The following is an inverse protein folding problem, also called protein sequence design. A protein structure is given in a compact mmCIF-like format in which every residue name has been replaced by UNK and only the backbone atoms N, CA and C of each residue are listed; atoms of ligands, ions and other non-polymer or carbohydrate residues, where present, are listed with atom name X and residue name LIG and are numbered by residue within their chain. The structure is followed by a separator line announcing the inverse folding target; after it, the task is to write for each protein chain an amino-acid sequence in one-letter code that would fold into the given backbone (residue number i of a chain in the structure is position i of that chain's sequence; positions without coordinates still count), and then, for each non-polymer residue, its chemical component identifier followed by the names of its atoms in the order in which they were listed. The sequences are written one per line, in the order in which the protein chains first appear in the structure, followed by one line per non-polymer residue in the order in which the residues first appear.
data_IF_231687373793
#
_entry.id   IF_231687373793
#
_cell.length_a   1.000
_cell.length_b   1.000
_cell.length_c   1.000
_cell.angle_alpha   90.00
_cell.angle_beta   90.00
_cell.angle_gamma   90.00
#
_symmetry.space_group_name_H-M   'P 1'
#
loop_
_entity.id
_entity.type
_entity.pdbx_description
1 polymer ?
#
# COMPACT_ATOMS: atom_id res chain seq x y z
N UNK A 1 -69.68 -20.80 -31.47
CA UNK A 1 -69.96 -22.15 -30.54
C UNK A 1 -68.70 -22.24 -29.65
N UNK A 2 -68.97 -22.24 -28.29
CA UNK A 2 -68.42 -22.74 -27.21
C UNK A 2 -66.46 -23.28 -27.53
N UNK A 3 -65.68 -22.37 -26.35
CA UNK A 3 -64.87 -22.86 -25.58
C UNK A 3 -63.93 -24.05 -25.76
N UNK A 4 -62.76 -23.93 -25.87
CA UNK A 4 -61.95 -24.41 -24.58
C UNK A 4 -60.65 -23.55 -24.79
N UNK A 5 -60.58 -23.40 -23.68
CA UNK A 5 -58.81 -22.93 -23.46
C UNK A 5 -58.30 -24.55 -23.18
N UNK A 6 -56.70 -24.12 -23.79
CA UNK A 6 -55.79 -25.16 -23.48
C UNK A 6 -54.44 -24.66 -23.41
N UNK A 7 -54.22 -24.02 -21.42
CA UNK A 7 -53.35 -23.62 -21.30
C UNK A 7 -52.59 -24.83 -20.53
N UNK A 8 -51.19 -25.00 -21.91
CA UNK A 8 -50.11 -25.90 -21.32
C UNK A 8 -48.72 -25.46 -21.21
N UNK A 9 -48.61 -25.69 -20.14
CA UNK A 9 -47.32 -26.39 -18.95
C UNK A 9 -45.67 -25.56 -19.46
N UNK A 10 -45.82 -23.78 -19.43
CA UNK A 10 -44.10 -23.66 -19.35
C UNK A 10 -43.46 -24.75 -18.61
N UNK A 11 -42.62 -24.71 -19.55
CA UNK A 11 -41.78 -26.42 -18.80
C UNK A 11 -40.78 -26.12 -17.69
N UNK A 12 -40.67 -25.32 -17.02
CA UNK A 12 -40.06 -24.57 -15.92
C UNK A 12 -38.38 -25.17 -15.58
N UNK A 13 -37.34 -24.75 -16.86
CA UNK A 13 -35.92 -25.39 -16.57
C UNK A 13 -35.56 -24.31 -15.33
N UNK A 14 -35.49 -25.00 -14.24
CA UNK A 14 -34.93 -24.63 -12.67
C UNK A 14 -33.62 -25.35 -12.77
N UNK A 15 -32.64 -24.53 -13.54
CA UNK A 15 -31.33 -24.95 -13.43
C UNK A 15 -31.15 -24.13 -12.07
N UNK A 16 -30.99 -25.07 -11.02
CA UNK A 16 -30.07 -24.70 -9.32
C UNK A 16 -29.08 -24.31 -9.70
N UNK A 17 -28.99 -23.04 -10.08
CA UNK A 17 -27.60 -22.10 -9.86
C UNK A 17 -27.31 -22.75 -8.24
N UNK A 18 -26.72 -23.87 -7.90
CA UNK A 18 -25.88 -24.05 -7.06
C UNK A 18 -25.12 -22.17 -6.58
N UNK A 19 -25.53 -21.76 -6.10
CA UNK A 19 -25.32 -20.66 -5.75
C UNK A 19 -23.67 -20.94 -4.65
N UNK A 20 -23.05 -21.26 -5.62
CA UNK A 20 -21.53 -21.21 -4.25
C UNK A 20 -21.55 -20.35 -3.84
N UNK A 21 -22.35 -20.22 -2.73
CA UNK A 21 -21.92 -19.31 -1.77
C UNK A 21 -20.49 -19.69 -1.52
N UNK A 22 -19.24 -19.46 -1.98
CA UNK A 22 -18.10 -18.93 -1.20
C UNK A 22 -18.20 -18.28 0.13
N UNK A 23 -18.29 -18.43 1.33
CA UNK A 23 -18.33 -18.12 2.62
C UNK A 23 -16.68 -17.86 1.95
N UNK A 24 -16.44 -16.54 1.50
CA UNK A 24 -15.29 -15.95 1.82
C UNK A 24 -14.81 -16.12 3.40
N UNK A 25 -13.95 -17.05 3.48
CA UNK A 25 -13.28 -16.90 4.86
C UNK A 25 -13.00 -15.82 4.94
N UNK A 26 -13.26 -14.71 5.89
CA UNK A 26 -12.74 -12.97 5.64
C UNK A 26 -11.01 -13.83 5.80
N UNK A 27 -10.39 -13.79 4.57
CA UNK A 27 -9.10 -13.88 4.57
C UNK A 27 -8.23 -12.05 5.33
N UNK A 28 -7.53 -12.57 6.27
CA UNK A 28 -6.86 -11.52 6.89
C UNK A 28 -6.10 -10.35 6.34
N UNK A 29 -6.31 -9.90 4.92
CA UNK A 29 -6.45 -8.89 4.09
C UNK A 29 -7.35 -7.75 3.93
N UNK A 30 -7.23 -7.35 4.96
CA UNK A 30 -7.80 -5.67 5.33
C UNK A 30 -7.61 -4.89 4.19
N UNK A 31 -8.43 -3.88 3.64
CA UNK A 31 -8.06 -2.09 2.85
C UNK A 31 -7.35 -1.86 4.08
N UNK A 32 -6.48 -1.37 3.73
CA UNK A 32 -6.17 -0.34 5.19
C UNK A 32 -4.88 0.30 4.61
N UNK A 33 -3.79 0.35 3.42
CA UNK A 33 -2.30 0.70 2.75
C UNK A 33 -2.10 2.25 3.12
N UNK A 34 -3.38 3.02 2.93
CA UNK A 34 -3.32 4.11 3.33
C UNK A 34 -3.53 4.91 4.77
N UNK A 35 -4.32 4.14 5.39
CA UNK A 35 -4.14 3.97 6.75
C UNK A 35 -2.83 4.07 7.80
N UNK A 36 -2.60 2.71 7.09
CA UNK A 36 -1.41 2.20 7.91
C UNK A 36 -0.18 3.05 7.57
N UNK A 37 0.26 3.72 6.30
CA UNK A 37 0.70 4.74 5.66
C UNK A 37 0.55 6.04 6.31
N UNK A 38 -0.46 6.28 6.81
CA UNK A 38 -0.67 7.95 7.88
C UNK A 38 -0.87 7.22 9.08
N UNK A 39 -0.72 6.26 9.71
CA UNK A 39 -0.56 6.31 11.26
C UNK A 39 0.66 5.37 11.73
N UNK A 40 1.35 4.93 10.73
CA UNK A 40 2.31 4.20 11.42
C UNK A 40 3.64 4.89 11.04
N UNK A 41 4.72 4.43 11.59
CA UNK A 41 6.29 5.10 11.36
C UNK A 41 7.06 4.13 10.28
N UNK A 42 7.63 4.85 9.28
CA UNK A 42 8.80 3.63 8.49
C UNK A 42 9.83 4.06 8.98
N UNK A 43 10.83 3.14 9.48
CA UNK A 43 12.19 3.41 10.14
C UNK A 43 12.91 2.77 8.63
N UNK A 44 13.95 3.68 8.30
CA UNK A 44 14.96 3.49 7.76
C UNK A 44 16.39 3.21 7.91
N UNK A 45 16.39 1.98 7.84
CA UNK A 45 17.78 1.73 8.24
C UNK A 45 19.08 2.16 7.17
N UNK A 46 19.67 3.40 7.38
CA UNK A 46 20.41 3.65 5.92
C UNK A 46 22.28 3.12 5.87
N UNK A 47 21.92 1.77 4.55
CA UNK A 47 23.25 1.49 4.75
C UNK A 47 24.54 1.86 4.49
N UNK A 48 24.85 3.27 4.93
CA UNK A 48 26.39 3.86 4.93
C UNK A 48 27.91 3.96 5.74
N UNK A 49 28.62 4.19 5.47
CA UNK A 49 30.15 3.55 6.39
C UNK A 49 29.46 4.02 7.61
N UNK A 50 29.01 5.25 8.48
CA UNK A 50 28.18 5.19 9.16
C UNK A 50 26.28 5.62 9.13
N UNK A 51 26.18 4.17 9.38
CA UNK A 51 24.99 3.66 9.48
C UNK A 51 24.07 4.15 10.38
N UNK A 52 22.74 4.77 10.25
CA UNK A 52 21.94 5.44 10.69
C UNK A 52 20.84 5.21 10.80
N UNK A 53 19.53 5.03 11.50
CA UNK A 53 18.23 4.69 11.72
C UNK A 53 17.32 6.50 11.38
N UNK A 54 16.00 6.28 10.50
CA UNK A 54 15.14 7.30 10.15
C UNK A 54 14.14 7.37 10.23
N UNK A 55 13.21 7.96 11.26
CA UNK A 55 11.77 7.39 11.53
C UNK A 55 11.16 8.54 10.54
N UNK A 56 10.50 7.82 9.39
CA UNK A 56 9.46 8.61 8.11
C UNK A 56 8.26 8.70 8.36
N UNK A 57 7.72 9.61 8.30
CA UNK A 57 6.06 10.13 8.67
C UNK A 57 5.59 10.95 7.47
N UNK A 58 4.72 9.84 6.54
CA UNK A 58 4.00 10.42 5.67
C UNK A 58 2.38 10.78 5.79
N UNK A 59 2.22 11.91 5.50
CA UNK A 59 0.88 12.88 6.09
C UNK A 59 -0.04 12.57 4.43
N UNK A 60 -1.44 12.65 4.64
CA UNK A 60 -2.69 12.80 3.85
C UNK A 60 -2.12 13.77 2.49
N UNK A 61 -1.40 15.03 2.81
CA UNK A 61 -1.28 16.46 2.15
C UNK A 61 -0.04 16.14 1.01
N UNK A 62 0.32 14.64 0.84
CA UNK A 62 1.59 14.62 -0.11
C UNK A 62 2.92 15.24 0.17
N UNK A 63 2.91 15.34 1.78
CA UNK A 63 4.35 15.99 2.64
C UNK A 63 4.71 14.54 3.54
N UNK A 64 6.17 14.80 3.55
CA UNK A 64 7.07 13.46 4.87
C UNK A 64 7.68 14.62 5.84
N UNK A 65 7.61 13.91 6.60
CA UNK A 65 9.13 14.69 7.98
C UNK A 65 9.72 13.22 8.16
N UNK A 66 10.61 13.42 9.25
CA UNK A 66 11.39 12.10 10.06
C UNK A 66 11.41 13.41 11.23
N UNK A 67 11.78 12.25 11.93
CA UNK A 67 12.44 12.24 13.39
C UNK A 67 14.02 13.33 13.58
N UNK A 68 14.40 12.74 12.07
CA UNK A 68 16.06 13.80 11.97
C UNK A 68 15.59 14.97 11.10
N UNK A 69 16.40 15.17 10.60
CA UNK A 69 16.55 16.92 9.85
C UNK A 69 16.05 16.65 8.49
N UNK A 70 15.35 15.10 7.87
CA UNK A 70 14.78 14.80 6.32
C UNK A 70 13.33 16.04 6.35
N UNK A 71 13.32 16.39 5.36
CA UNK A 71 11.69 16.39 5.07
C UNK A 71 11.73 16.43 3.67
N UNK A 72 10.52 17.12 3.20
CA UNK A 72 9.92 16.25 1.71
C UNK A 72 9.25 15.92 1.08
N UNK A 73 8.20 15.07 0.08
CA UNK A 73 7.19 15.43 -0.30
C UNK A 73 6.91 13.45 -0.81
N UNK A 74 5.48 13.00 -1.09
CA UNK A 74 5.17 11.94 -1.89
C UNK A 74 4.67 12.19 -3.13
N UNK A 75 3.83 11.53 -3.33
CA UNK A 75 3.21 11.12 -4.83
C UNK A 75 2.78 9.52 -5.22
N UNK A 76 1.92 9.59 -5.97
CA UNK A 76 1.64 8.89 -6.60
C UNK A 76 1.44 9.14 -8.22
N UNK A 77 2.71 8.11 -9.13
CA UNK A 77 2.53 8.64 -10.79
C UNK A 77 1.91 7.22 -11.18
N UNK A 78 1.93 7.31 -12.36
CA UNK A 78 1.30 6.43 -13.52
C UNK A 78 0.08 6.11 -13.54
N UNK A 79 -0.49 5.17 -14.75
CA UNK A 79 -2.00 5.15 -14.95
C UNK A 79 -2.59 3.89 -14.00
N UNK A 80 -3.59 4.03 -14.20
CA UNK A 80 -4.53 2.84 -13.22
C UNK A 80 -3.90 1.23 -13.62
N UNK A 81 -3.81 0.67 -12.47
CA UNK A 81 -2.78 -0.83 -12.76
C UNK A 81 -1.35 -0.87 -12.64
N UNK A 82 -0.77 0.51 -13.07
CA UNK A 82 0.75 0.80 -12.93
C UNK A 82 1.24 1.91 -11.80
N UNK A 83 0.18 2.28 -11.19
CA UNK A 83 0.71 2.82 -10.58
C UNK A 83 1.88 2.83 -9.40
N UNK A 84 2.62 4.13 -9.32
CA UNK A 84 3.99 4.05 -8.73
C UNK A 84 3.83 5.03 -7.05
N UNK A 85 4.49 4.49 -5.98
CA UNK A 85 4.33 5.23 -4.93
C UNK A 85 5.17 6.16 -4.96
N UNK A 86 5.69 7.27 -4.87
CA UNK A 86 7.10 7.84 -5.23
C UNK A 86 7.25 8.53 -3.93
N UNK A 87 8.56 9.14 -3.60
CA UNK A 87 9.04 9.86 -2.54
C UNK A 87 10.42 10.06 -2.93
N UNK A 88 10.51 11.95 -2.23
CA UNK A 88 11.64 12.19 -1.89
C UNK A 88 11.72 12.98 -0.47
N UNK A 89 13.10 12.92 0.11
CA UNK A 89 13.48 13.49 1.28
C UNK A 89 14.78 14.25 1.29
N UNK A 90 15.00 14.87 1.81
CA UNK A 90 16.31 15.93 1.49
C UNK A 90 16.36 16.65 2.89
N UNK A 91 17.87 16.28 3.09
CA UNK A 91 18.26 17.14 4.20
C UNK A 91 19.30 18.45 3.68
N UNK A 92 18.79 19.46 4.43
CA UNK A 92 20.26 20.95 4.06
C UNK A 92 21.65 20.53 5.19
N UNK A 93 21.58 19.80 5.76
CA UNK A 93 22.59 19.28 7.12
C UNK A 93 23.15 18.36 7.26
N UNK A 94 22.32 17.52 6.76
CA UNK A 94 23.12 15.34 7.03
C UNK A 94 23.33 15.20 5.56
N UNK A 95 24.43 14.19 5.66
CA UNK A 95 24.53 13.51 4.12
C UNK A 95 23.91 12.53 4.89
N UNK A 96 23.14 11.09 3.72
CA UNK A 96 23.06 11.67 2.36
C UNK A 96 22.07 12.82 1.84
N UNK A 97 22.55 14.07 2.02
CA UNK A 97 21.57 15.12 1.29
C UNK A 97 20.25 14.75 0.69
N UNK A 98 19.80 13.57 0.15
CA UNK A 98 18.83 13.99 -0.67
C UNK A 98 18.54 11.69 -1.04
N UNK A 99 17.67 11.80 -0.99
CA UNK A 99 16.68 10.31 -0.61
C UNK A 99 15.64 9.81 -1.27
N UNK A 100 15.87 8.94 -2.47
CA UNK A 100 14.51 9.29 -2.70
C UNK A 100 14.38 7.59 -3.70
N UNK A 101 12.92 7.33 -3.37
CA UNK A 101 12.51 6.30 -4.26
C UNK A 101 10.97 5.79 -4.52
N UNK A 102 10.75 5.12 -5.62
CA UNK A 102 9.69 5.02 -6.24
C UNK A 102 9.30 3.70 -6.54
N UNK A 103 8.15 2.99 -5.76
CA UNK A 103 7.74 1.86 -6.24
C UNK A 103 6.57 0.89 -6.62
N UNK A 104 6.37 0.27 -7.45
CA UNK A 104 4.79 -0.18 -7.52
C UNK A 104 4.23 -0.37 -6.17
N UNK A 105 2.99 0.49 -6.48
CA UNK A 105 1.84 0.50 -5.11
C UNK A 105 1.32 -0.92 -5.42
N UNK A 106 1.14 -1.98 -5.92
CA UNK A 106 0.74 -3.14 -6.27
C UNK A 106 1.31 -3.71 -5.23
N UNK A 107 2.63 -3.69 -4.94
CA UNK A 107 3.75 -4.06 -4.12
C UNK A 107 3.37 -3.77 -2.73
N UNK A 108 2.91 -2.72 -2.47
CA UNK A 108 2.52 -2.24 -1.03
C UNK A 108 1.61 -2.97 -0.64
N UNK A 109 1.88 -4.16 -0.27
CA UNK A 109 0.66 -5.40 0.46
C UNK A 109 0.77 -4.55 2.31
N UNK A 110 -0.36 -4.14 2.51
CA UNK A 110 -0.61 -3.51 3.65
C UNK A 110 0.63 -3.27 4.82
N UNK A 111 1.20 -2.15 4.99
CA UNK A 111 2.08 -1.93 5.39
C UNK A 111 2.12 -2.94 7.76
N UNK A 112 1.68 -3.88 7.33
CA UNK A 112 1.60 -4.43 8.71
C UNK A 112 2.94 -4.25 9.87
N UNK A 113 2.56 -3.89 10.96
CA UNK A 113 3.71 -3.64 11.97
C UNK A 113 4.93 -4.64 12.19
N UNK A 114 5.39 -5.04 11.63
CA UNK A 114 6.45 -5.60 12.07
C UNK A 114 7.28 -5.94 10.75
N UNK A 115 6.29 -5.03 9.59
CA UNK A 115 6.57 -6.16 8.30
C UNK A 115 8.19 -5.26 7.74
N UNK A 116 9.34 -5.90 6.94
CA UNK A 116 10.34 -5.57 6.99
C UNK A 116 10.85 -5.57 5.55
N UNK A 117 11.82 -4.98 4.37
CA UNK A 117 12.67 -5.32 3.55
C UNK A 117 13.42 -4.45 3.60
N UNK A 118 14.43 -5.10 2.46
CA UNK A 118 15.64 -4.28 2.23
C UNK A 118 15.29 -3.22 0.78
N UNK A 119 16.06 -2.72 0.19
CA UNK A 119 15.64 -1.63 -0.84
C UNK A 119 17.03 -0.88 -0.87
N UNK A 120 16.90 -0.12 -2.22
CA UNK A 120 17.54 1.20 -2.57
C UNK A 120 17.20 2.12 -2.83
N UNK A 121 17.87 2.95 -2.84
CA UNK A 121 17.35 4.53 -3.00
C UNK A 121 17.71 5.10 -4.42
N UNK A 122 17.16 5.31 -5.25
CA UNK A 122 17.87 6.08 -6.04
C UNK A 122 19.14 6.53 -6.73
N UNK A 123 19.35 7.40 -5.49
CA UNK A 123 21.04 7.21 -5.14
C UNK A 123 21.85 6.67 -5.09
N UNK A 124 21.91 5.11 -5.24
CA UNK A 124 22.31 3.72 -4.77
C UNK A 124 22.87 3.45 -3.78
N UNK A 125 22.01 3.93 -2.54
CA UNK A 125 21.91 4.03 -1.27
C UNK A 125 21.54 2.73 -0.89
N UNK A 126 22.12 1.42 -0.30
CA UNK A 126 20.99 0.31 0.52
C UNK A 126 20.51 0.78 1.73
N UNK A 127 19.26 0.44 2.23
CA UNK A 127 18.41 0.71 3.46
C UNK A 127 17.94 -0.62 3.67
N UNK A 128 17.27 -1.12 5.24
CA UNK A 128 16.50 -2.11 5.15
C UNK A 128 15.38 -1.28 6.08
N UNK A 129 13.93 -1.26 5.58
CA UNK A 129 13.14 -0.98 6.02
C UNK A 129 11.93 -1.55 7.27
N UNK A 130 11.68 -1.36 7.96
CA UNK A 130 10.55 -1.55 8.62
C UNK A 130 9.06 -0.68 9.29
N UNK A 131 7.96 -1.36 9.43
CA UNK A 131 6.87 -0.63 10.07
C UNK A 131 6.80 -0.46 11.10
N UNK A 132 7.16 0.42 11.85
CA UNK A 132 6.76 0.77 13.65
C UNK A 132 5.36 1.29 14.21
N UNK A 133 5.23 0.91 15.05
CA UNK A 133 3.99 1.07 15.43
C UNK A 133 3.36 2.35 15.86
N UNK A 134 2.77 3.22 16.00
CA UNK A 134 2.38 4.73 15.83
C UNK A 134 3.12 5.63 15.34
N UNK A 135 3.00 7.02 16.33
CA UNK A 135 3.46 8.59 15.52
C UNK A 135 3.94 8.73 16.75
N UNK A 136 4.59 9.92 17.07
CA UNK A 136 5.28 10.54 18.00
C UNK A 136 4.16 11.37 18.00
#
# INVERSE_FOLDING_TARGET
MRKTFIISSILGLIIASFSFSQTAEETDAEPGYWTNLFNATIRYTIQIPEQFDVDMYFDRGGQLKSDLEYKGSWWVEGDEGAQMFCYLMTSTIREPAKLSECFPLVLMNNPRIGAQWPGFFKEGIMYEAIVVEGRP
#
